data_IF_038309511001
#
_entry.id   IF_038309511001
#
_cell.length_a   1.000
_cell.length_b   1.000
_cell.length_c   1.000
_cell.angle_alpha   90.00
_cell.angle_beta   90.00
_cell.angle_gamma   90.00
#
_symmetry.space_group_name_H-M   'P 1'
#
loop_
_entity.id
_entity.type
_entity.pdbx_description
1 polymer ?
#
# COMPACT_ATOMS: atom_id res chain seq x y z
N UNK A 1 -4.17 -7.71 92.90
CA UNK A 1 -3.45 -8.58 91.64
C UNK A 1 -3.43 -7.71 90.40
N UNK A 2 -2.91 -6.46 90.31
CA UNK A 2 -1.31 -6.16 90.27
C UNK A 2 -0.75 -6.91 88.54
N UNK A 3 -0.87 -6.04 87.47
CA UNK A 3 -0.25 -6.35 86.15
C UNK A 3 1.04 -6.40 86.33
N UNK A 4 1.80 -7.36 85.86
CA UNK A 4 2.94 -7.17 85.39
C UNK A 4 3.26 -6.71 84.17
N UNK A 5 4.13 -5.73 83.78
CA UNK A 5 4.33 -4.79 82.50
C UNK A 5 5.21 -6.69 81.47
N UNK A 6 5.15 -5.93 80.21
CA UNK A 6 5.64 -6.47 79.08
C UNK A 6 7.04 -5.81 78.84
N UNK A 7 8.24 -6.10 78.94
CA UNK A 7 9.59 -4.84 77.95
C UNK A 7 9.18 -5.12 76.81
N UNK A 8 9.56 -3.44 76.66
CA UNK A 8 9.60 -2.86 75.17
C UNK A 8 11.04 -3.60 74.24
N UNK A 9 10.67 -4.34 73.59
CA UNK A 9 11.49 -4.30 72.24
C UNK A 9 11.95 -3.65 71.30
N UNK A 10 13.22 -3.35 71.61
CA UNK A 10 14.27 -2.23 70.36
C UNK A 10 13.75 -1.81 69.35
N UNK A 11 13.89 -0.73 69.09
CA UNK A 11 13.40 -0.37 67.88
C UNK A 11 14.91 -0.71 66.80
N UNK A 12 14.76 -1.63 65.98
CA UNK A 12 15.43 -1.83 64.97
C UNK A 12 15.18 -0.86 63.83
N UNK A 13 16.69 -0.22 63.86
CA UNK A 13 16.82 1.15 63.31
C UNK A 13 17.32 0.45 61.67
N UNK A 14 15.94 0.14 60.85
CA UNK A 14 15.78 -0.30 59.66
C UNK A 14 17.30 0.80 58.64
N UNK A 15 18.42 1.07 58.60
CA UNK A 15 18.95 1.72 57.53
C UNK A 15 18.75 1.55 56.18
N UNK A 16 18.16 1.78 55.65
CA UNK A 16 17.98 2.53 54.30
C UNK A 16 19.58 2.15 53.17
N UNK A 17 20.00 1.44 52.85
CA UNK A 17 21.11 1.85 51.98
C UNK A 17 20.41 3.46 51.10
N UNK A 18 21.32 4.35 50.89
CA UNK A 18 20.93 5.38 50.13
C UNK A 18 21.46 5.04 48.50
N UNK A 19 20.63 4.57 47.83
CA UNK A 19 20.71 4.53 46.30
C UNK A 19 20.92 5.52 45.78
N UNK A 20 22.26 5.52 45.09
CA UNK A 20 22.68 6.64 44.63
C UNK A 20 21.78 6.75 43.31
N UNK A 21 21.81 8.16 42.85
CA UNK A 21 20.81 8.25 41.58
C UNK A 21 21.52 8.35 40.43
N UNK A 22 21.00 6.96 39.62
CA UNK A 22 21.10 6.31 38.89
C UNK A 22 20.69 7.55 37.89
N UNK A 23 21.91 8.30 37.49
CA UNK A 23 21.70 9.40 36.32
C UNK A 23 21.69 8.73 34.66
N UNK A 24 20.70 8.43 34.50
CA UNK A 24 20.05 7.62 33.10
C UNK A 24 20.99 8.86 32.15
N UNK A 25 21.86 8.51 32.14
CA UNK A 25 22.73 9.68 31.08
C UNK A 25 22.27 8.92 29.78
N UNK A 26 21.23 9.57 28.86
CA UNK A 26 20.41 9.57 27.81
C UNK A 26 21.64 9.98 27.12
N UNK A 27 22.62 9.04 26.58
CA UNK A 27 23.62 9.22 25.52
C UNK A 27 22.65 9.30 23.80
N UNK A 28 22.78 10.89 24.13
CA UNK A 28 21.77 11.14 22.38
C UNK A 28 22.19 10.30 21.83
N UNK A 29 21.57 9.41 20.95
CA UNK A 29 21.81 7.98 20.07
C UNK A 29 22.03 8.66 18.78
N UNK A 30 23.45 9.10 18.26
CA UNK A 30 23.86 8.90 17.01
C UNK A 30 23.02 8.20 16.03
N UNK A 31 22.06 7.61 16.72
CA UNK A 31 21.64 6.68 15.07
C UNK A 31 20.45 6.81 14.49
N UNK A 32 19.87 8.24 14.78
CA UNK A 32 18.46 8.43 14.01
C UNK A 32 19.18 9.50 12.40
N UNK A 33 20.26 9.80 12.37
CA UNK A 33 20.57 10.80 11.08
C UNK A 33 20.74 9.29 10.27
N UNK A 34 21.86 8.57 10.32
CA UNK A 34 22.06 7.33 9.59
C UNK A 34 20.99 6.46 9.03
N UNK A 35 19.83 5.93 9.57
CA UNK A 35 18.39 5.28 9.26
C UNK A 35 17.81 6.61 8.39
N UNK A 36 17.26 8.06 8.77
CA UNK A 36 16.85 9.02 8.00
C UNK A 36 17.51 8.75 7.21
N UNK A 37 19.01 9.08 6.34
CA UNK A 37 19.56 8.85 5.15
C UNK A 37 19.31 7.90 4.11
N UNK A 38 19.23 6.95 4.98
CA UNK A 38 19.24 5.67 3.97
C UNK A 38 17.77 5.62 3.53
N UNK A 39 16.84 5.85 4.49
CA UNK A 39 15.26 5.85 3.97
C UNK A 39 15.19 7.28 2.80
N UNK A 40 15.72 8.19 2.72
CA UNK A 40 16.02 9.37 1.72
C UNK A 40 16.39 8.79 0.46
N UNK A 41 17.20 8.12 0.55
CA UNK A 41 18.29 7.42 -0.31
C UNK A 41 17.23 6.58 -1.01
N UNK A 42 16.99 5.30 -0.30
CA UNK A 42 15.56 4.54 -0.78
C UNK A 42 14.95 5.52 -2.09
N UNK A 43 14.25 5.93 -1.50
CA UNK A 43 13.08 7.05 -1.73
C UNK A 43 13.57 7.50 -3.32
N UNK A 44 14.84 7.96 -3.30
CA UNK A 44 15.52 8.83 -4.32
C UNK A 44 15.50 7.61 -5.35
N UNK A 45 16.45 6.49 -4.79
CA UNK A 45 16.38 5.56 -6.03
C UNK A 45 14.65 4.76 -6.51
N UNK A 46 14.03 4.82 -5.80
CA UNK A 46 12.71 4.25 -6.38
C UNK A 46 11.86 4.94 -7.21
N UNK A 47 12.18 6.37 -6.91
CA UNK A 47 11.68 7.29 -7.79
C UNK A 47 12.60 7.57 -9.14
N UNK A 48 13.92 7.06 -9.07
CA UNK A 48 14.56 7.40 -9.98
C UNK A 48 14.06 6.03 -11.33
N UNK A 49 14.06 4.75 -10.48
CA UNK A 49 13.81 3.82 -11.12
C UNK A 49 12.48 3.71 -11.25
N UNK A 50 11.42 4.74 -11.29
CA UNK A 50 9.97 4.29 -11.78
C UNK A 50 10.42 5.51 -12.78
N UNK A 51 10.62 6.72 -12.81
CA UNK A 51 11.44 7.57 -14.18
C UNK A 51 12.21 6.56 -15.04
N UNK A 52 13.04 6.06 -14.81
CA UNK A 52 13.52 5.55 -15.91
C UNK A 52 12.67 4.23 -16.78
N UNK A 53 11.55 3.46 -16.22
CA UNK A 53 10.72 2.75 -16.49
C UNK A 53 9.74 3.46 -17.04
N UNK A 54 9.17 4.92 -16.77
CA UNK A 54 8.43 5.58 -17.51
C UNK A 54 9.14 5.80 -19.16
N UNK A 55 10.10 6.41 -18.47
CA UNK A 55 11.41 6.80 -20.18
C UNK A 55 11.30 5.68 -20.97
N UNK A 56 11.87 4.25 -20.63
CA UNK A 56 11.94 3.01 -21.29
C UNK A 56 10.47 2.76 -22.22
N UNK A 57 9.56 2.67 -20.77
CA UNK A 57 8.02 2.47 -21.10
C UNK A 57 7.48 3.43 -22.30
N UNK A 58 7.91 4.59 -22.66
CA UNK A 58 6.98 5.92 -23.44
C UNK A 58 8.37 6.03 -24.61
N UNK A 59 9.11 5.20 -24.87
CA UNK A 59 10.50 5.13 -25.67
C UNK A 59 11.38 6.52 -25.93
N UNK A 60 11.53 6.92 -24.39
CA UNK A 60 12.53 8.02 -24.13
C UNK A 60 11.09 9.39 -24.22
N UNK A 61 10.04 8.94 -23.37
CA UNK A 61 8.95 9.84 -23.52
C UNK A 61 8.58 10.81 -25.11
N UNK A 62 8.96 10.04 -26.24
CA UNK A 62 8.32 10.38 -27.45
C UNK A 62 6.78 10.07 -27.39
N UNK A 63 6.12 9.30 -26.95
CA UNK A 63 5.16 8.87 -26.58
C UNK A 63 4.28 9.03 -25.48
N UNK A 64 5.02 10.25 -24.43
CA UNK A 64 4.19 11.03 -23.42
C UNK A 64 3.32 11.36 -23.73
N UNK A 65 1.74 11.60 -23.29
CA UNK A 65 0.98 12.63 -23.23
C UNK A 65 1.37 14.02 -21.98
N UNK A 66 1.99 15.11 -22.65
CA UNK A 66 2.31 15.98 -21.90
C UNK A 66 1.28 16.65 -20.78
N UNK A 67 -0.38 16.57 -21.21
CA UNK A 67 -1.50 16.66 -20.32
C UNK A 67 -1.46 15.61 -19.52
N UNK A 68 -0.60 14.43 -19.47
CA UNK A 68 -0.49 13.76 -18.05
C UNK A 68 0.64 13.78 -17.20
N UNK A 69 1.18 15.05 -17.53
CA UNK A 69 2.21 15.29 -16.68
C UNK A 69 2.45 15.48 -15.24
N UNK A 70 1.75 16.29 -14.91
CA UNK A 70 1.13 16.27 -13.68
C UNK A 70 0.66 14.94 -12.86
N UNK A 71 -0.09 14.22 -13.40
CA UNK A 71 0.08 12.78 -12.66
C UNK A 71 1.16 12.09 -12.78
N UNK A 72 2.30 12.21 -13.35
CA UNK A 72 3.44 11.37 -13.81
C UNK A 72 4.26 11.96 -12.60
N UNK A 73 4.04 12.66 -12.50
CA UNK A 73 5.13 14.04 -11.34
C UNK A 73 4.55 13.57 -9.63
N UNK A 74 3.21 13.69 -9.87
CA UNK A 74 2.51 13.41 -8.72
C UNK A 74 2.49 11.52 -7.93
N UNK A 75 2.95 10.86 -8.89
CA UNK A 75 3.07 9.79 -8.69
C UNK A 75 4.49 9.29 -8.84
N UNK A 76 5.61 9.56 -9.40
CA UNK A 76 6.99 9.64 -8.33
C UNK A 76 7.57 10.03 -7.14
N UNK A 77 6.35 11.48 -7.34
CA UNK A 77 6.85 11.74 -5.32
C UNK A 77 5.92 10.66 -4.38
N UNK A 78 4.58 10.15 -4.32
CA UNK A 78 4.20 9.17 -4.14
C UNK A 78 4.72 8.06 -4.11
N UNK A 79 5.90 7.44 -5.05
CA UNK A 79 6.23 6.19 -4.80
C UNK A 79 7.61 6.47 -3.79
N UNK A 80 7.92 7.90 -4.19
CA UNK A 80 9.19 8.27 -3.57
C UNK A 80 8.75 7.88 -1.65
N UNK A 81 7.75 8.88 -1.74
CA UNK A 81 7.24 9.44 -0.62
C UNK A 81 6.43 7.97 0.17
N UNK A 82 6.07 7.10 0.04
CA UNK A 82 5.85 5.21 0.03
C UNK A 82 7.02 5.03 0.47
N UNK A 83 7.92 4.92 -0.37
CA UNK A 83 9.38 3.94 -0.57
C UNK A 83 9.83 4.43 1.21
N UNK A 84 10.05 5.78 1.05
CA UNK A 84 10.85 6.80 2.17
C UNK A 84 9.77 6.10 3.99
N UNK A 85 8.71 6.22 3.88
CA UNK A 85 7.89 5.89 4.69
C UNK A 85 8.27 4.65 5.28
N UNK A 86 7.79 3.66 3.82
CA UNK A 86 8.08 1.71 4.42
C UNK A 86 9.45 0.90 4.61
N UNK A 87 10.80 1.95 3.87
CA UNK A 87 11.76 1.62 4.39
C UNK A 87 12.02 2.09 5.81
N UNK A 88 11.30 3.27 6.46
CA UNK A 88 11.90 4.04 7.78
C UNK A 88 10.82 2.67 8.81
N UNK A 89 9.80 2.70 8.53
CA UNK A 89 8.84 1.23 9.45
C UNK A 89 9.90 -0.01 9.17
N UNK A 90 10.60 -0.77 8.45
CA UNK A 90 11.14 -1.60 8.30
C UNK A 90 12.34 -1.81 8.72
N UNK A 91 13.24 -0.57 9.25
CA UNK A 91 14.34 -0.60 9.94
C UNK A 91 13.78 -0.47 11.86
N UNK A 92 12.55 -0.83 11.98
CA UNK A 92 12.06 -1.40 13.40
C UNK A 92 12.76 -2.70 13.61
N UNK A 93 12.97 -3.04 14.59
CA UNK A 93 13.75 -4.41 14.91
C UNK A 93 12.84 -5.29 15.02
N UNK A 94 11.65 -4.88 15.37
CA UNK A 94 10.41 -6.11 15.17
C UNK A 94 10.01 -6.52 13.89
N UNK A 95 9.64 -5.15 13.10
CA UNK A 95 9.15 -5.01 11.57
C UNK A 95 10.54 -6.01 10.91
N UNK A 96 11.81 -5.34 10.96
CA UNK A 96 12.82 -6.17 9.78
C UNK A 96 13.35 -7.54 10.34
N UNK A 97 12.90 -8.06 11.50
CA UNK A 97 13.20 -9.67 12.01
C UNK A 97 11.67 -10.63 10.70
N UNK A 98 10.58 -10.13 11.03
CA UNK A 98 9.43 -9.94 9.94
C UNK A 98 9.52 -10.33 8.68
N UNK A 99 10.16 -9.22 8.47
CA UNK A 99 10.58 -9.06 6.64
C UNK A 99 11.00 -9.93 6.57
N UNK A 100 12.66 -9.95 6.72
CA UNK A 100 13.50 -11.55 6.16
C UNK A 100 13.26 -12.57 6.66
N UNK A 101 12.50 -12.90 8.36
CA UNK A 101 11.98 -13.94 8.15
C UNK A 101 10.52 -14.58 6.94
N UNK A 102 10.31 -13.31 6.13
CA UNK A 102 9.27 -13.38 5.35
C UNK A 102 9.57 -13.96 4.29
N UNK A 103 11.14 -12.84 3.88
CA UNK A 103 11.63 -13.62 2.55
C UNK A 103 12.58 -14.64 2.28
N UNK A 104 12.80 -15.76 3.54
CA UNK A 104 13.42 -16.58 3.94
C UNK A 104 12.25 -17.44 3.51
N UNK A 105 10.55 -17.40 3.78
CA UNK A 105 9.86 -18.30 3.84
C UNK A 105 9.32 -18.60 2.58
N UNK A 106 9.09 -17.39 1.79
CA UNK A 106 8.87 -16.80 0.42
C UNK A 106 10.20 -17.49 -0.94
N UNK A 107 11.43 -17.69 -0.06
CA UNK A 107 12.38 -17.95 -1.33
C UNK A 107 12.76 -19.56 -0.61
N UNK A 108 12.52 -19.86 0.04
CA UNK A 108 12.69 -20.97 0.69
C UNK A 108 11.85 -22.25 -0.37
N UNK A 109 12.78 -23.09 -1.20
CA UNK A 109 12.19 -23.98 -2.55
C UNK A 109 11.22 -25.30 -2.15
N UNK A 110 11.45 -25.37 -0.29
CA UNK A 110 10.79 -26.61 -0.13
C UNK A 110 9.55 -26.35 0.59
N UNK A 111 9.29 -24.99 1.24
CA UNK A 111 8.01 -24.37 0.92
C UNK A 111 6.98 -23.71 0.20
N UNK A 112 7.65 -23.25 -0.92
CA UNK A 112 7.42 -22.71 -2.41
C UNK A 112 6.66 -23.98 -2.94
N UNK A 113 7.46 -25.25 -3.00
CA UNK A 113 6.85 -26.18 -3.54
C UNK A 113 5.41 -26.95 -2.71
N UNK A 114 5.74 -26.86 -1.31
CA UNK A 114 4.54 -27.07 -0.13
C UNK A 114 3.51 -26.36 -0.35
N UNK A 115 3.86 -25.25 -0.41
CA UNK A 115 2.26 -24.24 -0.65
C UNK A 115 2.04 -23.54 -1.89
N UNK A 116 2.58 -24.09 -3.57
CA UNK A 116 2.43 -23.71 -4.60
C UNK A 116 0.68 -23.81 -4.48
N UNK A 117 0.33 -25.25 -3.96
CA UNK A 117 -0.87 -25.65 -4.26
C UNK A 117 -1.57 -24.73 -3.80
N UNK A 118 -1.71 -23.96 -2.67
CA UNK A 118 -2.87 -22.93 -2.33
C UNK A 118 -2.80 -21.96 -2.65
N UNK A 119 -1.57 -21.56 -3.55
CA UNK A 119 -1.98 -20.16 -4.33
C UNK A 119 -2.82 -19.71 -5.12
N UNK A 120 -3.24 -20.66 -6.01
CA UNK A 120 -4.63 -20.27 -6.64
C UNK A 120 -6.06 -19.91 -5.80
N UNK A 121 -5.78 -20.68 -4.70
CA UNK A 121 -7.21 -19.99 -3.91
C UNK A 121 -6.82 -18.75 -2.64
N UNK A 122 -5.84 -19.03 -2.34
CA UNK A 122 -4.74 -17.48 -2.06
C UNK A 122 -5.26 -16.36 -3.13
N UNK A 123 -5.38 -16.64 -3.99
CA UNK A 123 -4.98 -15.31 -5.17
C UNK A 123 -6.86 -15.38 -5.44
N UNK A 124 -7.65 -16.07 -5.33
CA UNK A 124 -8.84 -16.43 -5.32
C UNK A 124 -9.86 -15.84 -4.78
N UNK A 125 -9.40 -16.18 -3.37
CA UNK A 125 -10.10 -15.71 -1.90
C UNK A 125 -9.57 -13.84 -1.68
N UNK A 126 -8.12 -13.54 -2.72
CA UNK A 126 -7.55 -12.06 -2.30
C UNK A 126 -8.61 -11.14 -2.86
N UNK A 127 -8.90 -11.64 -4.43
CA UNK A 127 -9.43 -11.04 -5.19
C UNK A 127 -11.30 -10.97 -4.98
N UNK A 128 -11.81 -12.16 -4.42
CA UNK A 128 -13.00 -12.23 -4.81
C UNK A 128 -12.98 -11.64 -2.81
N UNK A 129 -12.47 -11.96 -2.17
CA UNK A 129 -12.43 -11.34 -0.73
C UNK A 129 -13.75 -12.00 0.36
N UNK A 130 -13.59 -13.48 -0.04
CA UNK A 130 -14.81 -14.48 0.67
C UNK A 130 -15.23 -14.51 2.03
N UNK A 131 -13.70 -14.22 2.81
CA UNK A 131 -13.77 -13.54 4.07
C UNK A 131 -14.60 -12.66 4.84
N UNK A 132 -14.70 -11.60 3.61
CA UNK A 132 -15.57 -10.37 4.19
C UNK A 132 -17.26 -11.20 3.74
N UNK A 133 -17.70 -11.83 2.79
CA UNK A 133 -18.74 -11.98 2.31
C UNK A 133 -19.34 -13.21 3.68
N UNK A 134 -18.55 -13.79 4.33
CA UNK A 134 -19.24 -14.62 5.52
C UNK A 134 -19.43 -13.13 6.52
N UNK A 135 -18.96 -12.51 6.90
CA UNK A 135 -19.15 -11.53 7.70
C UNK A 135 -20.15 -10.76 7.34
N UNK A 136 -20.99 -10.48 6.12
CA UNK A 136 -21.92 -9.82 5.94
C UNK A 136 -22.16 -9.52 4.44
N UNK A 137 -23.18 -9.19 3.54
CA UNK A 137 -23.34 -9.54 2.15
C UNK A 137 -23.14 -7.84 2.14
N UNK A 138 -23.63 -7.25 2.50
CA UNK A 138 -23.92 -5.81 2.31
C UNK A 138 -22.06 -4.66 2.54
N UNK A 139 -21.15 -5.49 3.44
CA UNK A 139 -20.08 -4.65 3.82
C UNK A 139 -19.37 -5.71 2.47
N UNK A 140 -19.54 -6.93 2.03
CA UNK A 140 -19.02 -7.86 1.05
C UNK A 140 -18.97 -6.67 -0.47
N UNK A 141 -20.27 -6.47 -0.34
CA UNK A 141 -20.52 -5.88 -1.99
C UNK A 141 -19.76 -4.54 -1.67
N UNK A 142 -19.71 -3.49 -0.84
CA UNK A 142 -19.21 -2.28 -0.50
C UNK A 142 -17.62 -2.15 -0.66
N UNK A 143 -16.97 -3.66 -0.30
CA UNK A 143 -15.35 -3.78 -0.38
C UNK A 143 -15.67 -3.98 -1.67
N UNK A 144 -16.22 -5.10 -2.52
CA UNK A 144 -16.01 -5.22 -3.98
C UNK A 144 -15.36 -4.24 -5.01
N UNK A 145 -16.97 -3.30 -4.38
CA UNK A 145 -16.98 -2.13 -5.21
C UNK A 145 -15.87 -0.83 -5.25
N UNK A 146 -15.59 -0.90 -4.07
CA UNK A 146 -14.16 -0.12 -4.01
C UNK A 146 -12.64 -0.44 -4.32
N UNK A 147 -12.88 -1.72 -3.88
CA UNK A 147 -11.53 -2.75 -4.07
C UNK A 147 -11.40 -2.86 -6.03
N UNK A 148 -12.28 -2.77 -6.33
CA UNK A 148 -12.51 -3.14 -7.87
C UNK A 148 -12.17 -1.83 -8.51
N UNK A 149 -13.04 -1.21 -8.14
CA UNK A 149 -13.26 0.59 -8.51
C UNK A 149 -11.65 1.03 -8.59
N UNK A 150 -10.99 1.13 -7.75
CA UNK A 150 -9.89 1.13 -7.80
C UNK A 150 -8.78 0.75 -8.28
N UNK A 151 -8.90 -0.67 -7.94
CA UNK A 151 -7.36 -1.59 -8.76
C UNK A 151 -7.73 -1.42 -10.24
N UNK A 152 -9.05 -1.34 -11.24
CA UNK A 152 -9.60 -1.18 -12.28
C UNK A 152 -8.58 0.03 -12.89
N UNK A 153 -8.93 1.96 -12.41
CA UNK A 153 -8.81 2.17 -12.68
C UNK A 153 -7.18 2.86 -12.28
N UNK A 154 -6.83 2.26 -11.50
CA UNK A 154 -4.97 2.09 -11.40
C UNK A 154 -4.88 1.52 -12.68
N UNK A 155 -5.08 0.44 -12.94
CA UNK A 155 -4.68 -0.16 -13.88
C UNK A 155 -5.12 0.59 -15.22
N UNK A 156 -5.61 0.98 -15.51
CA UNK A 156 -5.79 1.91 -16.77
C UNK A 156 -4.93 3.61 -16.74
N UNK A 157 -5.03 4.49 -15.51
CA UNK A 157 -4.53 5.71 -15.24
C UNK A 157 -3.12 5.63 -15.13
N UNK A 158 -2.40 4.25 -14.53
CA UNK A 158 -1.30 4.30 -14.00
C UNK A 158 -0.49 3.74 -15.86
N UNK A 159 -0.51 3.37 -16.67
CA UNK A 159 0.17 2.81 -18.24
C UNK A 159 -0.58 4.10 -18.90
N UNK A 160 -1.60 4.79 -18.57
CA UNK A 160 -2.06 5.90 -19.46
C UNK A 160 -1.03 7.50 -18.93
N UNK A 161 -1.16 7.47 -17.79
CA UNK A 161 -0.01 8.78 -17.41
C UNK A 161 1.72 8.03 -17.36
N UNK A 162 2.17 6.97 -17.77
CA UNK A 162 3.41 6.66 -17.87
C UNK A 162 3.80 6.71 -19.37
N UNK A 163 3.14 6.75 -19.98
CA UNK A 163 2.87 6.98 -21.92
C UNK A 163 3.13 5.41 -22.51
N UNK A 164 2.99 4.35 -21.50
CA UNK A 164 2.46 2.88 -22.12
C UNK A 164 1.62 2.53 -22.87
N UNK A 165 0.74 2.95 -22.33
CA UNK A 165 -0.68 2.81 -23.22
C UNK A 165 -1.37 4.51 -24.26
N UNK A 166 -1.59 4.40 -24.98
CA UNK A 166 -1.69 5.24 -25.71
C UNK A 166 -2.69 5.24 -26.69
N UNK A 167 -4.06 6.12 -27.54
CA UNK A 167 -4.67 6.05 -27.91
C UNK A 167 -4.12 6.80 -29.49
N UNK A 168 -4.67 6.11 -30.55
CA UNK A 168 -4.49 6.96 -32.00
C UNK A 168 -5.63 7.06 -32.41
N UNK A 169 -6.33 7.63 -33.77
CA UNK A 169 -7.29 7.52 -34.46
C UNK A 169 -6.81 7.88 -35.91
N UNK A 170 -6.67 6.57 -36.34
CA UNK A 170 -6.53 6.81 -38.00
C UNK A 170 -6.92 7.59 -38.89
N UNK A 171 -6.71 7.77 -40.46
CA UNK A 171 -7.02 8.58 -41.11
C UNK A 171 -8.31 7.61 -41.27
N UNK A 172 -8.86 6.67 -41.44
CA UNK A 172 -9.82 5.93 -41.32
C UNK A 172 -11.19 5.50 -40.49
N UNK A 173 -10.48 6.61 -39.44
CA UNK A 173 -11.78 6.82 -38.40
C UNK A 173 -11.21 5.42 -37.11
N UNK A 174 -10.67 4.58 -37.11
CA UNK A 174 -10.49 3.53 -36.51
C UNK A 174 -9.36 3.71 -35.68
N UNK A 175 -9.93 3.44 -33.70
CA UNK A 175 -8.81 4.06 -32.91
C UNK A 175 -7.76 2.87 -32.87
N UNK A 176 -6.85 2.82 -33.01
CA UNK A 176 -5.71 2.17 -32.71
C UNK A 176 -5.38 1.94 -31.14
N UNK A 177 -4.89 1.20 -30.04
CA UNK A 177 -4.40 1.30 -28.82
C UNK A 177 -3.09 0.70 -29.05
N UNK A 178 -1.99 1.14 -28.67
CA UNK A 178 -0.54 1.01 -28.09
C UNK A 178 -0.39 0.85 -27.36
N UNK A 179 0.35 -0.93 -26.63
CA UNK A 179 0.82 -1.22 -25.63
C UNK A 179 2.45 -1.35 -25.68
N UNK A 180 3.22 -0.18 -24.68
CA UNK A 180 4.51 -0.25 -25.04
C UNK A 180 5.19 0.27 -26.88
N UNK A 181 3.86 0.28 -27.20
CA UNK A 181 3.51 1.07 -28.49
C UNK A 181 4.46 -0.26 -29.59
N UNK A 182 4.26 -1.40 -28.94
CA UNK A 182 3.04 -2.29 -29.84
C UNK A 182 1.90 -2.03 -30.14
N UNK A 183 0.96 -2.28 -31.32
CA UNK A 183 -0.36 -1.88 -31.69
C UNK A 183 -0.56 -3.17 -30.92
N UNK A 184 -1.54 -3.36 -30.25
CA UNK A 184 -2.53 -3.88 -29.67
C UNK A 184 -3.77 -4.37 -30.29
N UNK A 185 -4.56 -3.74 -30.72
CA UNK A 185 -6.08 -3.30 -31.09
C UNK A 185 -6.10 -2.79 -31.99
N UNK A 186 -6.80 -2.46 -33.59
CA UNK A 186 -7.50 -1.26 -33.74
C UNK A 186 -8.81 -1.53 -34.11
N UNK A 187 -10.08 -0.57 -33.70
CA UNK A 187 -11.15 -1.07 -33.21
C UNK A 187 -12.35 0.43 -34.03
N UNK A 188 -13.27 0.11 -34.29
CA UNK A 188 -14.41 1.20 -35.04
C UNK A 188 -14.28 1.99 -33.28
N UNK A 189 -14.66 3.08 -33.60
CA UNK A 189 -14.82 3.85 -32.08
C UNK A 189 -16.50 3.50 -31.90
N UNK A 190 -17.20 3.72 -32.50
CA UNK A 190 -18.66 3.36 -32.94
C UNK A 190 -19.08 2.06 -32.72
N UNK A 191 -18.22 1.09 -32.50
CA UNK A 191 -18.62 -0.37 -31.94
C UNK A 191 -18.93 -0.57 -30.33
N UNK A 192 -19.64 -1.59 -29.95
CA UNK A 192 -20.04 -1.78 -28.19
C UNK A 192 -18.86 -1.77 -27.79
N UNK A 193 -17.86 -2.64 -27.92
CA UNK A 193 -16.34 -2.81 -27.54
C UNK A 193 -15.60 -1.41 -27.47
N UNK A 194 -15.80 -0.57 -28.66
CA UNK A 194 -14.59 0.84 -28.42
C UNK A 194 -15.40 1.34 -27.50
N UNK A 195 -16.96 1.50 -27.23
CA UNK A 195 -17.52 2.67 -26.55
C UNK A 195 -16.75 1.72 -25.18
N UNK A 196 -17.08 0.83 -24.77
CA UNK A 196 -16.55 -0.08 -23.52
C UNK A 196 -15.03 0.68 -22.99
N UNK A 197 -14.33 0.56 -23.92
CA UNK A 197 -12.61 0.74 -24.01
C UNK A 197 -12.46 2.19 -23.79
N UNK A 198 -13.41 3.27 -24.13
CA UNK A 198 -13.44 4.97 -24.02
C UNK A 198 -13.58 5.51 -23.05
N UNK A 199 -14.65 4.49 -22.25
CA UNK A 199 -15.19 4.74 -21.23
C UNK A 199 -15.60 3.99 -19.87
N UNK A 200 -13.97 3.21 -19.93
CA UNK A 200 -13.62 2.08 -19.20
C UNK A 200 -13.27 2.89 -17.65
N UNK A 201 -12.68 4.00 -18.18
CA UNK A 201 -12.28 4.87 -16.59
C UNK A 201 -13.60 5.05 -15.88
N UNK A 202 -14.88 5.75 -16.58
CA UNK A 202 -16.20 6.18 -15.94
C UNK A 202 -16.71 4.65 -15.41
N UNK A 203 -16.86 3.76 -16.06
CA UNK A 203 -17.59 2.80 -15.54
C UNK A 203 -16.63 2.33 -14.02
N UNK A 204 -15.35 2.17 -14.21
CA UNK A 204 -14.77 1.95 -13.05
C UNK A 204 -14.78 2.98 -11.94
N UNK A 205 -14.70 4.66 -11.93
CA UNK A 205 -15.42 5.46 -11.36
C UNK A 205 -16.57 5.59 -10.36
N UNK A 206 -17.52 4.90 -11.84
CA UNK A 206 -19.48 4.44 -11.31
C UNK A 206 -19.14 3.53 -10.01
N UNK A 207 -18.30 2.19 -10.39
CA UNK A 207 -17.89 1.30 -9.57
C UNK A 207 -17.76 1.57 -8.08
N UNK A 208 -16.72 2.31 -8.11
CA UNK A 208 -15.59 3.13 -7.01
C UNK A 208 -16.90 3.96 -6.15
N UNK A 209 -17.70 4.89 -6.70
CA UNK A 209 -18.58 6.11 -6.51
C UNK A 209 -19.73 5.09 -5.61
N UNK A 210 -20.25 3.92 -6.07
CA UNK A 210 -21.04 3.02 -5.63
C UNK A 210 -20.69 2.89 -4.17
N UNK A 211 -19.30 2.08 -4.24
CA UNK A 211 -19.10 1.72 -2.86
C UNK A 211 -18.63 2.76 -2.03
N UNK A 212 -17.99 3.64 -2.00
CA UNK A 212 -17.94 4.93 -1.32
C UNK A 212 -19.48 4.88 -0.75
N UNK A 213 -20.64 5.88 -1.54
CA UNK A 213 -21.71 5.88 -1.21
C UNK A 213 -22.13 4.98 -0.03
N UNK A 214 -22.14 3.65 -0.55
CA UNK A 214 -22.50 2.47 0.69
C UNK A 214 -21.53 2.42 1.92
N UNK A 215 -20.44 2.79 2.31
CA UNK A 215 -19.45 2.92 3.14
C UNK A 215 -19.62 4.21 4.02
N UNK A 216 -20.03 5.27 3.35
CA UNK A 216 -20.44 5.92 3.86
C UNK A 216 -21.77 6.15 4.79
N UNK A 217 -22.96 5.80 4.02
CA UNK A 217 -24.17 5.57 4.58
C UNK A 217 -24.02 4.48 5.58
N UNK A 218 -23.37 3.68 5.55
CA UNK A 218 -23.55 2.56 7.14
C UNK A 218 -22.53 3.17 7.92
N UNK A 219 -21.79 4.16 7.62
CA UNK A 219 -20.69 4.86 8.47
C UNK A 219 -21.47 5.87 9.52
N UNK A 220 -22.38 6.60 8.72
CA UNK A 220 -23.32 7.40 9.46
C UNK A 220 -24.80 6.59 9.75
N UNK A 221 -25.20 5.85 9.16
CA UNK A 221 -26.10 5.39 10.23
C UNK A 221 -25.82 4.11 11.35
N UNK A 222 -24.54 3.96 11.42
CA UNK A 222 -24.27 2.70 12.82
C UNK A 222 -23.37 3.76 13.54
N UNK A 223 -22.99 5.40 13.54
CA UNK A 223 -22.94 6.48 13.94
C UNK A 223 -24.10 7.09 15.15
N UNK A 224 -25.59 6.85 14.14
CA UNK A 224 -26.73 7.04 14.90
C UNK A 224 -27.79 6.37 16.11
N UNK A 225 -26.95 5.20 16.20
CA UNK A 225 -27.43 4.01 17.28
C UNK A 225 -26.61 4.57 18.55
N UNK A 226 -25.44 5.02 18.22
CA UNK A 226 -24.50 5.33 19.54
C UNK A 226 -25.25 6.67 20.67
#
# INVERSE_FOLDING_TARGET
MEQPALPSHEAASNRMPSGQPHTHRQRGVPFAVGLRTRSIVSGIVAAALLTLLIAIGSRGFHWFDAALIGYAVATIFATAAVTYKYTFWLARPPTGRYWRRSWQLFLSYANFRRYSVLIPAAIGDLFAQTFIRRRGLYRWITHQCIFWGVILSCLITFPLTFGWLRFTQTTTGLYRIWFFGFGLIALPANSPFGFVVIHALDFTAVLLFIGLVMAFHRRFHDLALV
#
